data_IF_009929623621
#
_entry.id   IF_009929623621
#
_cell.length_a   1.000
_cell.length_b   1.000
_cell.length_c   1.000
_cell.angle_alpha   90.00
_cell.angle_beta   90.00
_cell.angle_gamma   90.00
#
_symmetry.space_group_name_H-M   'P 1'
#
loop_
_entity.id
_entity.type
_entity.pdbx_description
1 polymer ?
#
# COMPACT_ATOMS: atom_id res chain seq x y z
N UNK A 1 -1.38 15.07 -5.81
CA UNK A 1 -2.50 14.63 -4.51
C UNK A 1 -1.82 13.78 -3.49
N UNK A 2 -1.79 14.00 -2.74
CA UNK A 2 -1.32 12.80 -1.29
C UNK A 2 -2.64 12.32 -0.88
N UNK A 3 -2.61 11.08 -0.29
CA UNK A 3 -3.36 10.46 0.26
C UNK A 3 -3.09 9.52 1.69
N UNK A 4 -3.58 9.68 3.09
CA UNK A 4 -3.00 9.42 4.37
C UNK A 4 -3.77 7.49 3.62
N UNK A 5 -3.18 6.62 4.83
CA UNK A 5 -3.26 5.03 4.34
C UNK A 5 -2.81 4.77 6.18
N UNK A 6 -3.77 3.87 6.24
CA UNK A 6 -3.54 3.23 7.61
C UNK A 6 -3.28 2.03 7.30
N UNK A 7 -2.17 1.68 8.22
CA UNK A 7 -1.89 -0.13 7.92
C UNK A 7 -2.17 -0.73 9.19
N UNK A 8 -2.94 -1.65 9.04
CA UNK A 8 -4.13 -2.40 9.92
C UNK A 8 -3.32 -3.89 10.17
N UNK A 9 -3.23 -4.33 11.49
CA UNK A 9 -3.53 -4.07 12.50
C UNK A 9 -2.57 -2.94 13.60
N UNK A 10 -1.14 -2.80 12.73
CA UNK A 10 -0.39 -2.22 13.19
C UNK A 10 -0.55 -0.76 13.57
N UNK A 11 -1.31 0.25 13.52
CA UNK A 11 -2.10 1.19 13.25
C UNK A 11 -1.09 2.60 13.02
N UNK A 12 -0.15 2.25 11.86
CA UNK A 12 0.88 2.81 11.25
C UNK A 12 -0.14 3.58 10.27
N UNK A 13 0.08 5.16 10.87
CA UNK A 13 0.17 6.13 9.31
C UNK A 13 1.15 6.13 8.00
N UNK A 14 0.61 6.30 6.90
CA UNK A 14 1.82 6.57 5.86
C UNK A 14 1.02 7.51 4.91
N UNK A 15 1.98 8.42 4.31
CA UNK A 15 1.49 9.20 3.36
C UNK A 15 2.09 9.07 1.74
N UNK A 16 0.99 8.65 1.07
CA UNK A 16 0.78 8.16 -0.15
C UNK A 16 0.65 9.13 -1.46
N UNK A 17 1.88 9.12 -2.20
CA UNK A 17 0.96 10.18 -3.53
C UNK A 17 0.52 9.66 -4.63
N UNK A 18 -0.46 10.48 -5.40
CA UNK A 18 -1.68 9.59 -5.98
C UNK A 18 -0.93 9.04 -7.30
N UNK A 19 0.78 8.85 -8.00
CA UNK A 19 0.87 8.39 -8.34
C UNK A 19 2.01 7.03 -8.46
N UNK A 20 2.12 6.30 -6.88
CA UNK A 20 2.64 5.85 -5.84
C UNK A 20 1.92 4.39 -5.70
N UNK A 21 2.11 3.43 -5.86
CA UNK A 21 1.39 2.13 -5.33
C UNK A 21 1.64 2.48 -3.47
N UNK A 22 0.84 2.19 -3.06
CA UNK A 22 0.64 1.84 -1.10
C UNK A 22 2.25 0.54 -1.24
N UNK A 23 2.53 0.06 -1.96
CA UNK A 23 3.62 -1.15 -1.77
C UNK A 23 5.00 0.01 -1.43
N UNK A 24 5.29 0.93 -2.28
CA UNK A 24 6.33 1.71 -2.45
C UNK A 24 5.74 2.75 -1.46
N UNK A 25 4.70 3.17 -1.33
CA UNK A 25 4.98 4.26 -0.05
C UNK A 25 5.05 3.17 1.32
N UNK A 26 4.77 2.23 1.62
CA UNK A 26 4.92 1.48 2.78
C UNK A 26 6.37 1.14 2.52
N UNK A 27 7.12 1.06 1.90
CA UNK A 27 8.59 0.55 1.85
C UNK A 27 9.33 1.54 2.13
N UNK A 28 9.50 2.42 1.58
CA UNK A 28 10.11 3.58 2.03
C UNK A 28 9.70 4.53 3.33
N UNK A 29 8.67 4.26 4.00
CA UNK A 29 8.78 4.45 5.20
C UNK A 29 9.12 3.55 6.38
N UNK A 30 9.70 2.81 5.71
CA UNK A 30 10.25 1.16 6.30
C UNK A 30 9.26 0.36 6.83
N UNK A 31 7.80 0.62 6.56
CA UNK A 31 6.66 -0.55 7.08
C UNK A 31 7.08 -1.36 6.22
N UNK A 32 7.59 -2.71 6.45
CA UNK A 32 7.35 -4.03 6.14
C UNK A 32 5.97 -4.44 5.92
N UNK A 33 5.89 -5.27 4.40
CA UNK A 33 4.86 -5.47 3.97
C UNK A 33 5.06 -7.04 3.00
N UNK A 34 4.68 -8.17 3.35
CA UNK A 34 4.83 -9.11 2.02
C UNK A 34 4.87 -9.09 1.21
N UNK A 35 5.89 -9.31 0.26
CA UNK A 35 5.87 -8.62 -1.19
C UNK A 35 7.33 -9.93 -2.36
N UNK A 36 7.09 -9.93 -3.41
CA UNK A 36 7.92 -10.86 -4.03
C UNK A 36 8.24 -10.32 -5.47
N UNK A 37 7.27 -9.95 -6.30
CA UNK A 37 7.31 -9.41 -7.36
C UNK A 37 7.51 -8.46 -7.76
N UNK A 38 6.91 -7.29 -6.66
CA UNK A 38 5.90 -5.94 -7.03
C UNK A 38 5.99 -5.44 -8.51
N UNK A 39 5.18 -6.02 -9.29
CA UNK A 39 4.70 -6.11 -10.61
C UNK A 39 3.00 -6.07 -10.96
N UNK A 40 2.69 -6.70 -9.45
CA UNK A 40 0.98 -6.85 -9.76
C UNK A 40 0.89 -8.50 -10.11
N UNK A 41 1.99 -9.50 -10.04
CA UNK A 41 1.51 -10.63 -10.77
C UNK A 41 1.31 -11.88 -9.47
N UNK A 42 2.59 -11.55 -8.71
CA UNK A 42 2.70 -12.57 -7.63
C UNK A 42 1.40 -12.61 -6.78
N UNK A 43 0.61 -11.81 -6.74
CA UNK A 43 -0.44 -11.61 -5.12
C UNK A 43 0.45 -11.65 -3.97
N UNK A 44 1.66 -11.44 -3.58
CA UNK A 44 2.45 -11.62 -2.38
C UNK A 44 1.63 -10.79 -1.63
N UNK A 45 1.70 -9.26 -2.24
CA UNK A 45 1.33 -7.88 -1.36
C UNK A 45 -0.15 -8.10 -1.35
N UNK A 46 -0.79 -8.58 -1.55
CA UNK A 46 -2.18 -8.25 -1.48
C UNK A 46 -2.66 -8.40 0.16
N UNK A 47 -3.37 -7.75 0.37
CA UNK A 47 -4.04 -6.92 1.21
C UNK A 47 -5.56 -6.68 1.16
N UNK A 48 -6.14 -6.58 2.30
CA UNK A 48 -7.60 -6.94 2.30
C UNK A 48 -7.69 -5.23 2.92
N UNK A 49 -8.83 -3.94 1.91
CA UNK A 49 -9.69 -3.10 2.34
C UNK A 49 -10.29 -2.75 3.27
N UNK A 50 -9.82 -2.61 4.63
CA UNK A 50 -11.13 -2.55 5.68
C UNK A 50 -11.90 -0.84 5.64
N UNK A 51 -11.27 -0.27 4.89
CA UNK A 51 -12.19 1.23 4.78
C UNK A 51 -12.00 1.99 3.57
N UNK A 52 -12.45 2.78 3.36
CA UNK A 52 -11.81 3.72 1.77
C UNK A 52 -12.27 3.15 0.86
N UNK A 53 -11.65 3.70 -0.51
CA UNK A 53 -11.44 2.94 -1.90
C UNK A 53 -10.11 3.35 -2.56
N UNK A 54 -9.58 2.30 -3.08
CA UNK A 54 -8.43 2.13 -3.96
C UNK A 54 -9.00 1.95 -5.67
N UNK A 55 -7.83 2.53 -5.98
CA UNK A 55 -7.75 2.23 -7.22
C UNK A 55 -6.41 1.33 -7.60
N UNK A 56 -6.74 -0.12 -8.82
CA UNK A 56 -6.43 -1.00 -9.20
C UNK A 56 -5.61 -0.50 -10.18
N UNK A 57 -5.45 0.58 -10.98
CA UNK A 57 -4.57 0.66 -12.13
C UNK A 57 -5.36 0.38 -13.43
N UNK A 58 -6.15 -0.08 -13.39
CA UNK A 58 -7.28 -0.58 -14.81
C UNK A 58 -7.52 0.54 -15.96
#
# INVERSE_FOLDING_TARGET
MRYKVKIEPIGVEIVCDENQTILDACLRNGIWVPHACTHGTCATCKSKVVEGEVDFGL
#
